data_IF_003774637643
#
_entry.id   IF_003774637643
#
_cell.length_a   1.000
_cell.length_b   1.000
_cell.length_c   1.000
_cell.angle_alpha   90.00
_cell.angle_beta   90.00
_cell.angle_gamma   90.00
#
_symmetry.space_group_name_H-M   'P 1'
#
loop_
_entity.id
_entity.type
_entity.pdbx_description
1 polymer ?
#
# COMPACT_ATOMS: atom_id res chain seq x y z
N UNK A 1 18.63 5.40 0.27
CA UNK A 1 17.33 6.22 -0.45
C UNK A 1 16.45 5.66 0.58
N UNK A 2 15.17 6.49 0.07
CA UNK A 2 14.27 5.97 1.02
C UNK A 2 12.67 5.82 -0.38
N UNK A 3 11.84 5.32 0.46
CA UNK A 3 10.74 4.65 -0.64
C UNK A 3 9.24 5.44 0.13
N UNK A 4 8.03 5.76 -1.20
CA UNK A 4 7.04 6.31 -0.94
C UNK A 4 6.33 5.02 -1.16
N UNK A 5 5.08 4.69 -0.50
CA UNK A 5 4.12 3.58 -0.62
C UNK A 5 3.28 4.36 -0.72
N UNK A 6 2.00 4.01 -1.29
CA UNK A 6 0.73 4.48 -1.48
C UNK A 6 -0.32 3.32 -1.61
N UNK A 7 -1.27 3.31 -0.10
CA UNK A 7 -2.23 2.32 -0.80
C UNK A 7 -3.53 3.29 -1.29
N UNK A 8 -3.90 3.50 -2.47
CA UNK A 8 -5.02 3.74 -2.64
C UNK A 8 -6.53 3.13 -2.68
N UNK A 9 -6.87 3.31 -1.60
CA UNK A 9 -7.87 2.73 -1.25
C UNK A 9 -9.06 3.07 -1.74
N UNK A 10 -10.05 2.30 -1.62
CA UNK A 10 -11.90 3.16 -2.21
C UNK A 10 -12.20 4.56 -1.14
N UNK A 11 -12.44 4.48 -0.03
CA UNK A 11 -12.29 5.48 0.62
C UNK A 11 -11.23 6.12 1.18
N UNK A 12 -10.44 5.68 1.76
CA UNK A 12 -9.16 6.59 1.86
C UNK A 12 -7.76 6.13 1.36
N UNK A 13 -6.84 7.12 1.36
CA UNK A 13 -5.82 6.81 0.57
C UNK A 13 -4.27 6.76 1.94
N UNK A 14 -3.78 5.77 2.08
CA UNK A 14 -3.05 5.51 3.13
C UNK A 14 -1.54 5.60 2.39
N UNK A 15 -0.44 7.21 2.99
CA UNK A 15 0.77 6.86 2.15
C UNK A 15 1.80 7.20 3.18
N UNK A 16 3.08 6.17 3.10
CA UNK A 16 3.87 6.38 4.42
C UNK A 16 5.46 6.45 3.23
N UNK A 17 6.31 6.95 4.29
CA UNK A 17 7.83 6.95 3.75
C UNK A 17 8.66 5.98 4.81
N UNK A 18 9.13 4.96 3.61
CA UNK A 18 10.27 4.23 4.94
C UNK A 18 11.66 4.23 4.26
N UNK A 19 12.56 4.56 5.41
CA UNK A 19 13.98 4.65 5.41
C UNK A 19 14.84 2.87 4.12
N UNK A 20 15.44 3.08 4.55
CA UNK A 20 16.59 2.08 3.63
C UNK A 20 16.67 0.47 5.07
N UNK A 21 15.91 0.90 5.87
CA UNK A 21 16.14 -0.40 6.70
C UNK A 21 14.41 -0.60 7.15
N UNK A 22 13.78 -0.10 5.84
CA UNK A 22 12.38 -0.23 6.17
C UNK A 22 11.47 0.29 7.32
N UNK A 23 12.17 1.26 7.62
CA UNK A 23 11.45 1.89 9.26
C UNK A 23 10.82 2.81 9.05
N UNK A 24 9.03 2.88 8.95
CA UNK A 24 8.77 4.07 8.73
C UNK A 24 8.75 5.56 8.95
N UNK A 25 8.97 5.94 8.68
CA UNK A 25 9.82 7.25 9.22
C UNK A 25 8.44 8.81 8.80
N UNK A 26 7.67 8.57 8.02
CA UNK A 26 6.76 9.69 7.97
C UNK A 26 5.17 8.83 7.48
N UNK A 27 3.77 9.08 7.85
CA UNK A 27 3.14 8.50 7.66
C UNK A 27 1.69 9.33 7.46
N UNK A 28 0.41 9.45 6.28
CA UNK A 28 -0.32 10.07 6.25
C UNK A 28 -1.73 9.48 5.98
N UNK A 29 -3.25 9.79 5.95
CA UNK A 29 -4.29 9.22 5.83
C UNK A 29 -4.94 10.29 5.37
N UNK A 30 -5.36 10.06 4.14
CA UNK A 30 -6.02 11.01 3.03
C UNK A 30 -7.75 10.28 2.88
N UNK A 31 -8.23 11.45 2.41
CA UNK A 31 -9.37 11.01 2.55
C UNK A 31 -9.19 11.04 0.75
N UNK A 32 -9.87 10.24 0.03
CA UNK A 32 -9.72 9.87 -1.12
C UNK A 32 -10.10 10.90 -1.75
N UNK A 33 -8.62 11.19 -3.15
CA UNK A 33 -8.18 12.42 -3.80
C UNK A 33 -7.61 11.90 -5.07
N UNK A 34 -7.47 12.51 -6.07
CA UNK A 34 -6.87 12.26 -7.08
C UNK A 34 -5.20 11.84 -7.02
N UNK A 35 -4.49 10.99 -7.03
CA UNK A 35 -3.11 10.07 -6.27
C UNK A 35 -2.44 10.98 -6.77
N UNK A 36 -2.06 11.71 -7.50
CA UNK A 36 -0.64 12.69 -7.66
C UNK A 36 -0.83 13.95 -6.99
N UNK A 37 -2.43 14.56 -6.73
CA UNK A 37 -2.35 15.35 -5.82
C UNK A 37 -2.05 15.12 -4.07
N UNK A 38 -2.52 14.16 -3.93
CA UNK A 38 -1.76 13.12 -2.47
C UNK A 38 -0.28 12.99 -2.46
N UNK A 39 0.22 12.62 -3.47
CA UNK A 39 1.63 12.27 -3.58
C UNK A 39 2.32 14.07 -3.44
N UNK A 40 2.18 14.57 -4.41
CA UNK A 40 2.76 15.62 -3.56
C UNK A 40 2.50 16.86 -2.57
N UNK A 41 1.47 16.45 -1.70
CA UNK A 41 0.53 16.96 -0.76
C UNK A 41 1.70 16.11 0.35
N UNK A 42 1.53 15.51 -0.05
CA UNK A 42 2.54 14.43 1.07
C UNK A 42 4.09 14.43 1.05
N UNK A 43 4.45 14.79 -0.20
CA UNK A 43 6.07 15.06 -0.06
C UNK A 43 6.50 16.50 0.27
N UNK A 44 5.32 17.55 0.20
CA UNK A 44 5.64 19.07 0.31
C UNK A 44 5.36 18.56 1.91
N UNK A 45 4.54 18.07 2.84
CA UNK A 45 3.83 18.13 3.80
C UNK A 45 5.22 17.68 4.69
N UNK A 46 5.94 16.56 4.46
CA UNK A 46 7.08 16.19 5.14
C UNK A 46 8.33 16.57 4.97
N UNK A 47 8.14 17.75 4.01
CA UNK A 47 9.51 18.08 3.57
C UNK A 47 10.83 16.93 2.92
N UNK A 48 9.87 16.21 1.89
CA UNK A 48 11.03 15.34 1.22
C UNK A 48 11.28 15.92 0.28
N UNK A 49 12.85 15.29 -0.21
CA UNK A 49 13.47 16.02 -1.05
C UNK A 49 13.01 15.04 -2.22
N UNK A 50 12.61 15.23 -3.41
CA UNK A 50 12.01 13.97 -4.25
C UNK A 50 13.38 13.06 -4.81
N UNK A 51 14.66 13.73 -4.65
CA UNK A 51 15.55 12.67 -4.86
C UNK A 51 15.96 12.06 -4.19
N UNK A 52 15.57 12.00 -3.02
CA UNK A 52 15.80 10.97 -1.90
C UNK A 52 15.22 9.48 -2.06
N UNK A 53 14.28 10.12 -2.89
CA UNK A 53 12.87 8.70 -3.20
C UNK A 53 13.48 7.83 -4.31
N UNK A 54 13.66 6.92 -4.25
CA UNK A 54 14.12 5.61 -5.22
C UNK A 54 13.19 5.38 -5.82
N UNK A 55 11.94 4.98 -4.92
CA UNK A 55 10.73 4.73 -5.31
C UNK A 55 9.19 5.23 -5.07
N UNK A 56 8.23 4.75 -5.66
CA UNK A 56 6.81 4.95 -5.51
C UNK A 56 6.48 3.87 -5.82
N UNK A 57 5.81 2.93 -4.38
CA UNK A 57 4.77 1.82 -4.80
C UNK A 57 4.04 2.24 -4.32
N UNK A 58 2.95 1.38 -5.76
CA UNK A 58 1.71 1.79 -5.05
C UNK A 58 0.53 0.24 -5.30
N UNK A 59 -0.27 0.51 -4.50
CA UNK A 59 -1.10 -1.19 -4.25
C UNK A 59 -2.58 -0.16 -4.33
N UNK A 60 -3.82 -1.40 -4.27
CA UNK A 60 -5.18 -0.58 -4.02
C UNK A 60 -5.75 -0.72 -5.02
N UNK A 61 -7.28 0.02 -5.15
CA UNK A 61 -7.74 0.26 -6.46
C UNK A 61 -7.84 1.61 -7.26
N UNK A 62 -6.75 2.14 -6.98
CA UNK A 62 -6.34 3.52 -7.42
C UNK A 62 -5.03 2.97 -8.51
N UNK A 63 -5.03 4.27 -9.65
CA UNK A 63 -3.69 4.10 -10.47
C UNK A 63 -3.51 5.44 -10.91
N UNK A 64 -1.83 5.30 -11.22
CA UNK A 64 -1.26 6.53 -11.91
C UNK A 64 -0.49 6.02 -12.89
N UNK A 65 -1.08 6.87 -14.37
CA UNK A 65 -0.80 6.40 -15.86
C UNK A 65 0.27 6.72 -16.07
N UNK A 66 1.22 7.64 -15.16
CA UNK A 66 2.65 7.51 -15.75
C UNK A 66 3.62 6.74 -14.66
N UNK A 67 4.56 6.38 -15.56
CA UNK A 67 5.70 5.24 -15.14
C UNK A 67 6.74 6.38 -14.18
N UNK A 68 6.51 7.48 -14.16
CA UNK A 68 7.53 8.09 -13.18
C UNK A 68 6.41 9.63 -12.65
N UNK A 69 7.05 9.99 -10.93
CA UNK A 69 6.29 11.08 -10.65
C UNK A 69 7.47 12.27 -10.23
N UNK A 70 7.42 13.25 -10.52
CA UNK A 70 8.29 14.33 -10.25
C UNK A 70 10.48 13.08 -10.35
N UNK A 71 9.97 12.98 -11.61
CA UNK A 71 11.24 12.00 -12.02
C UNK A 71 11.34 10.77 -10.82
N UNK A 72 10.70 10.32 -10.17
CA UNK A 72 11.09 8.82 -9.45
C UNK A 72 9.84 7.91 -10.26
N UNK A 73 10.61 6.61 -10.01
CA UNK A 73 10.09 5.47 -10.86
C UNK A 73 8.71 5.22 -10.13
N UNK A 74 7.56 4.74 -10.61
CA UNK A 74 6.29 4.13 -9.66
C UNK A 74 6.41 2.67 -10.70
N UNK A 75 6.31 2.04 -9.20
CA UNK A 75 5.61 0.87 -9.41
C UNK A 75 4.57 0.44 -8.89
N UNK A 76 3.97 -0.88 -9.33
CA UNK A 76 2.77 -1.55 -8.72
C UNK A 76 3.03 -2.40 -8.42
N UNK A 77 2.49 -3.05 -7.03
CA UNK A 77 2.40 -3.96 -6.29
C UNK A 77 0.46 -4.70 -6.48
N UNK A 78 0.73 -6.10 -6.44
CA UNK A 78 -0.80 -6.49 -6.01
C UNK A 78 -1.31 -6.17 -5.00
N UNK A 79 -2.24 -5.78 -4.51
CA UNK A 79 -3.45 -5.34 -3.28
C UNK A 79 -3.22 -6.96 -2.78
N UNK A 80 -3.04 -7.61 -3.01
CA UNK A 80 -2.88 -9.32 -2.47
C UNK A 80 -2.42 -9.43 -1.68
N UNK A 81 -0.81 -8.80 -2.20
CA UNK A 81 0.49 -9.51 -2.28
C UNK A 81 1.29 -8.56 -1.34
N UNK A 82 0.38 -7.52 -1.33
CA UNK A 82 1.12 -6.39 -0.23
C UNK A 82 -0.03 -6.86 1.09
N UNK A 83 -1.04 -7.08 1.04
CA UNK A 83 -1.30 -7.30 2.11
C UNK A 83 -0.73 -8.63 3.17
N UNK A 84 -0.52 -9.35 1.91
CA UNK A 84 -0.04 -10.91 2.77
C UNK A 84 1.61 -10.66 3.16
N UNK A 85 2.13 -10.10 2.63
CA UNK A 85 3.84 -9.50 3.00
C UNK A 85 3.61 -8.85 3.75
N UNK A 86 2.48 -7.47 3.72
CA UNK A 86 2.63 -7.30 5.21
C UNK A 86 2.15 -7.52 6.25
N UNK A 87 1.30 -8.66 6.64
CA UNK A 87 0.71 -8.77 7.32
C UNK A 87 1.88 -9.61 8.39
N UNK A 88 2.48 -11.20 7.17
CA UNK A 88 3.74 -11.80 7.95
C UNK A 88 4.89 -10.62 8.59
N UNK A 89 5.03 -9.68 7.68
CA UNK A 89 6.16 -8.78 8.29
C UNK A 89 5.75 -8.29 9.70
N UNK A 90 4.32 -7.43 9.68
CA UNK A 90 3.59 -7.03 10.93
C UNK A 90 3.74 -7.81 12.07
N UNK A 91 3.45 -9.34 11.71
CA UNK A 91 3.29 -10.40 12.76
C UNK A 91 4.44 -10.79 13.20
N UNK A 92 5.40 -10.84 12.42
CA UNK A 92 6.71 -11.81 12.56
C UNK A 92 6.34 -13.06 12.61
N UNK A 93 5.59 -12.88 11.47
CA UNK A 93 5.69 -15.00 11.15
C UNK A 93 5.86 -15.26 9.72
N UNK A 94 6.56 -16.41 9.63
CA UNK A 94 6.61 -17.22 8.23
C UNK A 94 5.36 -18.12 7.27
N UNK A 95 4.13 -18.24 8.32
CA UNK A 95 3.07 -18.51 7.74
C UNK A 95 1.92 -18.05 8.20
N UNK A 96 0.75 -17.72 8.20
CA UNK A 96 -0.01 -16.68 8.37
C UNK A 96 -1.36 -17.15 7.73
N UNK A 97 -2.81 -16.42 8.18
CA UNK A 97 -3.63 -16.19 7.31
C UNK A 97 -4.02 -14.59 8.12
N UNK A 98 -4.51 -14.11 6.98
CA UNK A 98 -4.36 -12.58 7.34
C UNK A 98 -5.48 -12.07 6.38
N UNK A 99 -6.66 -11.53 8.16
CA UNK A 99 -7.56 -10.88 6.96
C UNK A 99 -7.45 -9.39 7.15
N UNK A 100 -7.63 -9.10 6.34
CA UNK A 100 -7.73 -7.34 5.99
C UNK A 100 -9.31 -6.73 5.84
N UNK A 101 -9.33 -5.82 7.01
CA UNK A 101 -11.01 -5.41 7.16
C UNK A 101 -10.83 -3.74 6.60
N UNK A 102 -11.42 -3.58 5.85
CA UNK A 102 -11.45 -2.37 5.38
C UNK A 102 -13.06 -1.86 5.09
N UNK A 103 -13.13 -1.45 3.71
CA UNK A 103 -14.38 -1.09 3.07
C UNK A 103 -14.80 -2.55 2.92
N UNK A 104 -13.86 -3.34 2.60
CA UNK A 104 -14.52 -4.54 2.07
C UNK A 104 -13.51 -5.51 3.19
N UNK A 105 -13.24 -7.11 3.00
CA UNK A 105 -12.74 -7.73 3.94
C UNK A 105 -11.90 -8.98 3.05
N UNK A 106 -10.78 -9.25 3.36
CA UNK A 106 -10.09 -10.37 2.20
C UNK A 106 -9.59 -11.40 3.24
N UNK A 107 -9.29 -12.36 2.74
CA UNK A 107 -8.59 -13.13 3.69
C UNK A 107 -7.95 -13.85 2.87
N UNK A 108 -6.53 -13.68 3.29
CA UNK A 108 -5.25 -13.92 2.31
C UNK A 108 -4.47 -14.77 3.40
N UNK A 109 -3.77 -16.33 2.81
CA UNK A 109 -3.03 -17.24 3.02
C UNK A 109 -1.61 -16.65 2.85
N UNK A 110 -0.85 -16.75 3.30
CA UNK A 110 0.55 -16.34 3.02
C UNK A 110 1.80 -16.93 3.81
N UNK A 111 2.60 -17.46 3.19
CA UNK A 111 4.19 -17.65 3.55
C UNK A 111 5.02 -17.46 2.63
N UNK A 112 6.64 -17.95 2.71
CA UNK A 112 7.21 -17.30 1.96
C UNK A 112 7.35 -17.45 0.53
N UNK A 113 6.91 -18.65 -0.13
CA UNK A 113 6.54 -18.78 -1.30
C UNK A 113 5.40 -18.59 -2.08
N UNK A 114 4.47 -18.33 -1.31
CA UNK A 114 3.21 -17.93 -1.79
C UNK A 114 2.00 -17.00 -1.27
N UNK A 115 1.05 -16.26 -1.74
CA UNK A 115 0.32 -15.62 -1.37
C UNK A 115 -1.22 -15.50 -1.93
N UNK A 116 -2.00 -16.15 -1.31
CA UNK A 116 -3.17 -16.81 -1.85
C UNK A 116 -4.36 -16.29 -1.36
N UNK A 117 -4.86 -15.73 -2.01
CA UNK A 117 -6.18 -15.29 -1.53
C UNK A 117 -7.46 -16.17 -1.65
N UNK A 118 -8.24 -16.30 -0.40
CA UNK A 118 -9.14 -17.11 0.23
C UNK A 118 -10.27 -17.25 -0.13
N UNK A 119 -11.00 -15.80 -0.10
CA UNK A 119 -11.64 -14.81 -0.17
C UNK A 119 -12.14 -13.52 0.16
N UNK A 120 -13.40 -13.45 0.35
CA UNK A 120 -13.92 -12.23 1.23
C UNK A 120 -14.82 -11.59 0.39
N UNK A 121 -15.41 -10.46 0.64
CA UNK A 121 -16.22 -9.49 0.29
C UNK A 121 -15.47 -8.20 0.16
N UNK A 122 -16.16 -6.86 -0.78
CA UNK A 122 -15.88 -5.67 -0.60
C UNK A 122 -16.80 -4.96 0.85
N UNK A 123 -17.97 -4.15 -0.50
CA UNK A 123 -18.83 -3.51 0.81
C UNK A 123 -19.68 -4.08 0.72
N UNK A 124 -20.33 -5.37 0.32
CA UNK A 124 -21.64 -6.30 -0.01
C UNK A 124 -20.80 -7.89 0.71
N UNK A 125 -21.62 -8.48 2.04
CA UNK A 125 -21.38 -9.47 2.41
C UNK A 125 -21.62 -11.07 2.43
N UNK A 126 -22.47 -10.67 1.66
CA UNK A 126 -23.76 -11.74 0.52
C UNK A 126 -22.46 -12.63 0.68
N UNK A 127 -21.18 -12.62 -0.34
CA UNK A 127 -20.90 -13.41 -1.11
C UNK A 127 -19.97 -13.91 0.09
N UNK A 128 -20.22 -14.09 1.11
CA UNK A 128 -18.94 -14.85 1.90
C UNK A 128 -19.88 -15.55 2.80
N UNK A 129 -21.32 -15.36 3.12
CA UNK A 129 -22.11 -16.66 3.78
C UNK A 129 -22.80 -17.13 3.04
#
# INVERSE_FOLDING_TARGET
>A
MHTICADLGSTVTKIIEADENNKIINKNIYQKEEPKKLLKKFIENNNIEPRSIEAIIITGVGTIKEQEFLKIPVLYIDEFKAIGLGGLTASNKQNAIIASIGTGTAFIKANNNEIKHLGGSRSRWRSIL
#
